data_IF_623296673082
#
_entry.id   IF_623296673082
#
_cell.length_a   1.000
_cell.length_b   1.000
_cell.length_c   1.000
_cell.angle_alpha   90.00
_cell.angle_beta   90.00
_cell.angle_gamma   90.00
#
_symmetry.space_group_name_H-M   'P 1'
#
loop_
_entity.id
_entity.type
_entity.pdbx_description
1 polymer ?
#
# COMPACT_ATOMS: atom_id res chain seq x y z
N UNK A 1 -8.99 -13.99 23.61
CA UNK A 1 -8.04 -13.75 23.63
C UNK A 1 -7.19 -15.49 23.21
N UNK A 2 -6.63 -15.31 22.04
CA UNK A 2 -6.39 -16.03 21.41
C UNK A 2 -4.55 -16.34 22.08
N UNK A 3 -4.26 -17.20 22.15
CA UNK A 3 -2.61 -17.84 22.42
C UNK A 3 -2.00 -18.59 21.84
N UNK A 4 -1.27 -17.73 20.82
CA UNK A 4 0.32 -18.81 20.12
C UNK A 4 1.00 -19.92 20.60
N UNK A 5 0.82 -20.90 20.33
CA UNK A 5 1.67 -21.95 21.43
C UNK A 5 2.49 -22.54 19.73
N UNK A 6 3.22 -21.65 20.18
CA UNK A 6 4.82 -22.13 19.17
C UNK A 6 5.93 -23.25 20.05
N UNK A 7 6.37 -24.07 19.02
CA UNK A 7 7.26 -25.22 19.72
C UNK A 7 8.71 -25.36 19.02
N UNK A 8 9.59 -24.91 18.88
CA UNK A 8 11.01 -25.55 18.40
C UNK A 8 11.97 -26.18 19.41
N UNK A 9 12.31 -27.69 18.60
CA UNK A 9 13.60 -28.05 19.60
C UNK A 9 13.09 -28.39 21.02
N UNK A 10 11.70 -29.09 21.57
CA UNK A 10 11.58 -29.10 22.97
C UNK A 10 10.73 -28.42 23.92
N UNK A 11 11.26 -26.83 23.58
CA UNK A 11 11.03 -25.74 23.98
C UNK A 11 9.72 -24.84 23.64
N UNK A 12 8.58 -25.20 24.37
CA UNK A 12 7.37 -24.32 23.86
C UNK A 12 7.19 -23.03 24.34
N UNK A 13 7.06 -22.10 23.57
CA UNK A 13 6.76 -20.78 24.00
C UNK A 13 5.51 -20.60 23.61
N UNK A 14 4.70 -19.69 24.67
CA UNK A 14 3.33 -19.34 24.63
C UNK A 14 3.36 -18.08 24.51
N UNK A 15 2.98 -17.10 23.13
CA UNK A 15 2.42 -15.60 23.16
C UNK A 15 1.43 -15.50 23.63
N UNK A 16 1.34 -14.64 24.65
CA UNK A 16 -0.05 -13.84 24.56
C UNK A 16 0.21 -13.16 23.24
N UNK A 17 -1.10 -12.95 22.55
CA UNK A 17 -1.58 -12.11 21.77
C UNK A 17 -2.40 -10.91 22.75
N UNK A 18 -1.79 -10.09 23.15
CA UNK A 18 -2.52 -8.68 23.32
C UNK A 18 -3.17 -7.92 22.34
N UNK A 19 -4.39 -7.19 22.16
CA UNK A 19 -4.73 -6.60 21.03
C UNK A 19 -4.30 -5.68 21.55
N UNK A 20 -3.41 -5.11 20.89
CA UNK A 20 -2.59 -3.55 20.99
C UNK A 20 -3.29 -2.43 21.40
N UNK A 21 -3.38 -1.93 22.69
CA UNK A 21 -4.01 -0.88 23.42
C UNK A 21 -3.76 0.27 22.64
N UNK A 22 -4.62 1.17 22.69
CA UNK A 22 -4.41 2.38 21.68
C UNK A 22 -2.92 3.64 22.31
N UNK A 23 -1.72 3.83 21.52
CA UNK A 23 -1.13 4.46 22.59
C UNK A 23 -1.11 5.66 22.84
N UNK A 24 -0.48 6.33 24.20
CA UNK A 24 -0.96 7.65 24.66
C UNK A 24 -1.32 8.91 23.65
N UNK A 25 -0.15 8.94 23.10
CA UNK A 25 -0.63 9.81 21.57
C UNK A 25 -1.64 9.75 21.35
N UNK A 26 -2.57 8.49 20.52
CA UNK A 26 -3.45 8.25 20.11
C UNK A 26 -4.62 8.57 20.95
N UNK A 27 -4.57 8.54 22.25
CA UNK A 27 -5.44 8.85 23.62
C UNK A 27 -5.64 9.93 23.38
N UNK A 28 -4.51 10.99 23.55
CA UNK A 28 -4.27 12.37 23.29
C UNK A 28 -4.82 12.93 22.50
N UNK A 29 -4.88 12.49 21.17
CA UNK A 29 -5.72 13.10 20.15
C UNK A 29 -7.08 12.97 19.79
N UNK A 30 -7.05 11.66 20.19
CA UNK A 30 -8.56 11.75 20.65
C UNK A 30 -9.32 12.37 21.19
N UNK A 31 -8.73 12.75 22.45
CA UNK A 31 -9.39 13.43 23.71
C UNK A 31 -9.64 14.74 23.27
N UNK A 32 -8.65 15.32 22.20
CA UNK A 32 -8.32 16.74 22.20
C UNK A 32 -9.48 17.19 21.02
N UNK A 33 -9.64 16.06 19.76
CA UNK A 33 -10.81 16.66 18.82
C UNK A 33 -12.06 15.78 19.36
N UNK A 34 -12.32 15.06 21.06
CA UNK A 34 -13.96 14.86 20.90
C UNK A 34 -13.91 15.24 22.08
N UNK A 35 -13.63 16.58 22.60
CA UNK A 35 -13.76 17.50 23.45
C UNK A 35 -15.04 18.51 23.04
N UNK A 36 -15.67 18.39 23.77
CA UNK A 36 -17.31 19.65 23.42
C UNK A 36 -16.75 21.09 24.25
N UNK A 37 -17.30 21.83 23.56
CA UNK A 37 -17.11 23.28 24.06
C UNK A 37 -17.95 23.64 25.63
N UNK A 38 -18.70 22.53 25.41
CA UNK A 38 -19.75 22.25 27.05
C UNK A 38 -19.19 21.54 28.08
N UNK A 39 -17.86 20.92 27.96
CA UNK A 39 -16.92 20.87 28.99
C UNK A 39 -16.95 19.59 29.40
N UNK A 40 -18.31 18.50 28.87
CA UNK A 40 -18.72 17.41 29.41
C UNK A 40 -17.92 16.50 27.95
N UNK A 41 -17.06 16.15 28.33
CA UNK A 41 -16.20 15.08 27.04
C UNK A 41 -17.07 13.97 26.53
N UNK A 42 -17.45 14.08 25.44
CA UNK A 42 -18.16 12.53 24.11
C UNK A 42 -17.17 11.60 24.84
N UNK A 43 -17.82 10.45 25.00
CA UNK A 43 -17.11 9.01 25.03
C UNK A 43 -16.99 8.96 22.91
N UNK A 44 -17.17 9.99 22.34
CA UNK A 44 -17.33 9.72 20.72
C UNK A 44 -16.63 11.16 19.94
N UNK A 45 -15.93 10.51 19.10
CA UNK A 45 -15.97 11.48 18.22
C UNK A 45 -16.66 11.63 16.88
N UNK A 46 -17.48 12.61 16.40
CA UNK A 46 -18.44 13.01 15.87
C UNK A 46 -17.76 13.06 14.68
N UNK A 47 -18.50 13.41 13.35
CA UNK A 47 -17.81 13.53 11.85
C UNK A 47 -17.68 14.73 11.61
N UNK A 48 -17.99 16.09 12.09
CA UNK A 48 -17.36 16.86 12.75
C UNK A 48 -16.19 17.38 13.17
N UNK A 49 -16.10 16.66 14.76
CA UNK A 49 -14.71 16.76 14.92
C UNK A 49 -14.00 15.81 14.40
N UNK A 50 -14.46 14.61 13.77
CA UNK A 50 -13.20 13.93 13.56
C UNK A 50 -12.73 14.32 11.82
N UNK A 51 -13.66 15.69 10.79
CA UNK A 51 -13.08 16.57 10.25
C UNK A 51 -12.21 17.63 10.53
N UNK A 52 -12.15 17.92 11.96
CA UNK A 52 -11.92 18.75 12.24
C UNK A 52 -10.22 17.76 12.57
N UNK A 53 -10.15 17.08 13.02
CA UNK A 53 -8.81 15.74 13.41
C UNK A 53 -7.93 16.31 11.95
N UNK A 54 -8.80 15.45 10.52
CA UNK A 54 -7.95 15.48 9.85
C UNK A 54 -7.56 16.90 8.79
N UNK A 55 -8.32 17.98 8.71
CA UNK A 55 -7.55 18.87 9.02
C UNK A 55 -6.76 19.43 9.39
N UNK A 56 -6.68 19.15 11.01
CA UNK A 56 -5.88 20.18 11.79
C UNK A 56 -4.30 19.17 12.17
N UNK A 57 -5.13 18.26 12.53
CA UNK A 57 -4.25 17.26 12.81
C UNK A 57 -3.52 16.63 11.89
N UNK A 58 -3.99 16.26 10.53
CA UNK A 58 -3.44 15.24 9.50
C UNK A 58 -3.17 15.93 8.54
N UNK A 59 -3.42 17.35 8.42
CA UNK A 59 -3.20 18.77 7.14
C UNK A 59 -3.59 17.94 6.37
N UNK A 60 -5.07 16.92 5.92
CA UNK A 60 -5.44 16.87 4.63
C UNK A 60 -6.23 18.20 4.01
N UNK A 61 -6.29 18.52 3.83
CA UNK A 61 -7.22 19.73 3.03
C UNK A 61 -7.85 19.02 1.73
N UNK A 62 -8.96 19.52 1.88
CA UNK A 62 -9.94 19.38 1.00
C UNK A 62 -11.08 17.67 1.10
N UNK A 63 -10.97 17.69 2.45
CA UNK A 63 -11.89 16.43 2.85
C UNK A 63 -13.19 17.45 3.98
N UNK A 64 -14.38 16.70 3.42
CA UNK A 64 -15.51 17.48 2.93
C UNK A 64 -16.37 16.69 4.59
N UNK A 65 -17.42 17.38 5.37
CA UNK A 65 -18.17 16.63 6.39
C UNK A 65 -19.00 15.50 5.43
N UNK A 66 -19.22 15.23 4.67
CA UNK A 66 -19.68 14.10 3.88
C UNK A 66 -18.72 13.02 4.10
N UNK A 67 -17.33 13.42 3.53
CA UNK A 67 -16.22 12.31 3.50
C UNK A 67 -16.39 12.01 4.59
N UNK A 68 -15.93 12.76 5.99
CA UNK A 68 -16.25 12.34 7.39
C UNK A 68 -17.46 10.99 7.57
N UNK A 69 -18.12 11.63 7.54
CA UNK A 69 -19.29 11.01 7.63
C UNK A 69 -19.36 9.40 7.24
N UNK A 70 -19.06 9.19 5.88
CA UNK A 70 -18.71 7.97 5.02
C UNK A 70 -17.69 7.17 6.19
N UNK A 71 -16.74 8.08 6.98
CA UNK A 71 -15.63 7.43 7.56
C UNK A 71 -15.97 6.30 8.20
N UNK A 72 -16.51 7.58 9.48
CA UNK A 72 -17.11 7.58 10.65
C UNK A 72 -17.95 5.95 10.04
N UNK A 73 -19.47 6.12 9.10
CA UNK A 73 -20.07 4.88 8.70
C UNK A 73 -19.52 3.57 8.35
N UNK A 74 -18.40 3.52 7.90
CA UNK A 74 -17.63 2.24 7.14
C UNK A 74 -17.18 1.91 8.31
N UNK A 75 -16.21 2.39 9.33
CA UNK A 75 -15.27 2.28 10.17
C UNK A 75 -16.13 1.45 11.82
N UNK A 76 -17.54 1.73 11.59
CA UNK A 76 -18.23 1.67 12.96
C UNK A 76 -18.27 -0.05 12.93
N UNK A 77 -17.46 -1.28 13.42
CA UNK A 77 -17.22 -2.73 13.61
C UNK A 77 -18.39 -3.02 15.08
N UNK A 78 -18.45 -1.89 15.65
CA UNK A 78 -18.88 -2.46 17.01
C UNK A 78 -20.13 -2.11 16.94
N UNK A 79 -21.31 -0.90 16.79
CA UNK A 79 -22.50 -0.31 17.38
C UNK A 79 -22.79 0.45 16.19
N UNK A 80 -24.30 0.36 15.35
CA UNK A 80 -24.07 0.83 14.18
C UNK A 80 -25.23 1.95 14.92
N UNK A 81 -25.46 2.35 16.29
CA UNK A 81 -26.27 3.52 16.91
C UNK A 81 -26.03 4.69 17.25
N UNK A 82 -24.50 4.75 16.79
CA UNK A 82 -24.40 6.04 17.80
C UNK A 82 -24.11 7.18 17.06
N UNK A 83 -23.40 8.43 16.91
CA UNK A 83 -22.84 9.02 15.68
C UNK A 83 -21.60 9.65 15.23
N UNK A 84 -20.51 8.75 16.36
CA UNK A 84 -19.51 8.95 16.14
C UNK A 84 -18.73 7.76 16.23
N UNK A 85 -16.92 7.78 16.11
CA UNK A 85 -15.95 6.67 16.42
C UNK A 85 -15.88 7.01 17.93
N UNK A 86 -15.87 5.30 18.31
CA UNK A 86 -14.94 5.61 19.93
C UNK A 86 -13.57 5.59 20.14
N UNK A 87 -12.88 5.74 20.85
CA UNK A 87 -11.28 5.83 21.00
C UNK A 87 -11.02 4.28 20.61
N UNK A 88 -11.46 3.03 20.30
CA UNK A 88 -10.91 1.87 19.68
C UNK A 88 -11.27 1.85 18.16
N UNK A 89 -12.61 2.74 17.45
CA UNK A 89 -13.04 2.63 16.47
C UNK A 89 -11.87 3.53 15.75
N UNK A 90 -11.61 4.54 16.57
CA UNK A 90 -10.53 5.63 16.04
C UNK A 90 -9.23 5.32 15.88
N UNK A 91 -8.64 4.73 16.87
CA UNK A 91 -7.48 3.94 16.75
C UNK A 91 -7.42 2.92 15.62
N UNK A 92 -8.52 2.13 15.30
CA UNK A 92 -8.43 1.53 13.68
C UNK A 92 -8.60 1.94 12.74
N UNK A 93 -9.37 3.06 12.54
CA UNK A 93 -9.84 3.98 11.19
C UNK A 93 -7.81 3.93 11.38
N UNK A 94 -6.63 4.49 12.21
CA UNK A 94 -5.89 5.07 11.84
C UNK A 94 -4.92 4.48 11.02
N UNK A 95 -4.95 3.15 11.02
CA UNK A 95 -4.43 2.06 10.57
C UNK A 95 -5.13 1.00 9.29
N UNK A 96 -6.30 1.47 8.73
CA UNK A 96 -7.32 1.30 8.00
C UNK A 96 -6.66 1.97 6.85
N UNK A 97 -6.05 1.00 5.75
CA UNK A 97 -5.35 1.53 4.69
C UNK A 97 -5.80 2.23 3.63
N UNK A 98 -7.57 1.42 3.53
CA UNK A 98 -8.67 1.97 2.83
C UNK A 98 -9.22 3.77 2.59
N UNK A 99 -8.81 3.56 3.80
CA UNK A 99 -9.44 5.15 4.49
C UNK A 99 -8.18 6.29 5.23
N UNK A 100 -7.12 5.61 5.52
CA UNK A 100 -6.04 6.28 6.18
C UNK A 100 -4.74 5.80 5.92
N UNK A 101 -4.51 5.13 4.73
CA UNK A 101 -2.95 4.99 3.86
C UNK A 101 -2.39 5.74 4.24
N UNK A 102 -1.13 5.73 4.33
CA UNK A 102 0.11 6.98 3.82
C UNK A 102 0.42 7.55 2.97
N UNK A 103 -0.37 6.64 1.54
CA UNK A 103 -0.23 7.30 0.33
C UNK A 103 -1.53 7.37 0.02
N UNK A 104 -2.12 8.67 -0.19
CA UNK A 104 -3.88 8.92 -0.44
C UNK A 104 -3.50 9.06 -2.08
N UNK A 105 -4.36 8.14 -2.66
CA UNK A 105 -4.91 8.27 -3.91
C UNK A 105 -4.95 9.41 -4.57
N UNK A 106 -5.03 10.00 -5.18
CA UNK A 106 -5.29 11.61 -6.22
C UNK A 106 -6.80 11.04 -6.78
N UNK A 107 -7.59 10.90 -6.20
CA UNK A 107 -8.79 10.51 -6.69
C UNK A 107 -9.62 11.81 -7.32
N UNK A 108 -9.69 12.12 -8.81
CA UNK A 108 -10.69 13.42 -9.45
C UNK A 108 -12.36 12.72 -9.52
N UNK A 109 -12.89 13.49 -8.74
CA UNK A 109 -14.13 13.44 -8.79
C UNK A 109 -15.20 12.21 -8.95
N UNK A 110 -15.51 10.98 -7.84
CA UNK A 110 -16.38 10.07 -7.98
C UNK A 110 -16.62 9.54 -7.00
N UNK A 111 -15.68 8.89 -6.49
CA UNK A 111 -15.58 8.34 -5.16
C UNK A 111 -14.14 8.48 -4.34
N UNK A 112 -14.10 9.15 -3.61
CA UNK A 112 -12.40 9.05 -2.69
C UNK A 112 -12.46 8.04 -1.85
N UNK A 113 -13.31 7.21 -1.91
CA UNK A 113 -13.57 5.28 -1.52
C UNK A 113 -13.03 4.49 -2.34
N UNK A 114 -12.95 4.94 -3.57
CA UNK A 114 -13.47 3.66 -4.69
C UNK A 114 -11.62 3.56 -4.95
N UNK A 115 -11.17 2.55 -4.82
CA UNK A 115 -9.54 2.10 -4.93
C UNK A 115 -9.58 2.28 -6.45
N UNK A 116 -9.04 3.18 -6.97
CA UNK A 116 -8.76 3.32 -8.52
C UNK A 116 -7.65 4.21 -7.89
N UNK A 117 -5.94 3.95 -8.04
CA UNK A 117 -5.08 5.51 -8.19
C UNK A 117 -5.07 5.87 -9.50
N UNK A 118 -5.61 6.13 -9.94
CA UNK A 118 -6.27 6.78 -11.56
C UNK A 118 -4.84 7.36 -11.95
N UNK A 119 -4.34 7.45 -12.67
CA UNK A 119 -2.96 8.36 -13.55
C UNK A 119 -3.33 9.93 -13.28
N UNK A 120 -2.50 10.94 -12.59
CA UNK A 120 -3.19 12.02 -12.62
C UNK A 120 -2.42 12.99 -12.90
N UNK A 121 -0.68 12.49 -13.47
CA UNK A 121 -0.37 13.05 -14.62
C UNK A 121 -0.13 13.67 -15.40
N UNK A 122 -0.09 14.90 -16.46
CA UNK A 122 -0.38 14.50 -17.65
C UNK A 122 0.53 13.78 -18.37
N UNK A 123 -0.33 13.27 -19.28
CA UNK A 123 0.51 11.59 -20.27
C UNK A 123 0.26 11.90 -21.67
N UNK A 124 0.50 13.55 -21.69
CA UNK A 124 0.44 13.68 -23.38
C UNK A 124 1.85 14.24 -23.99
N UNK A 125 2.51 15.21 -22.74
CA UNK A 125 3.81 15.14 -22.97
C UNK A 125 5.15 14.28 -23.53
N UNK A 126 6.03 14.42 -24.60
CA UNK A 126 6.99 13.54 -24.81
C UNK A 126 7.07 12.61 -24.06
N UNK A 127 7.95 11.41 -24.07
CA UNK A 127 8.63 10.42 -23.61
C UNK A 127 9.69 10.74 -22.49
N UNK A 128 10.78 11.74 -23.03
CA UNK A 128 11.79 12.08 -22.33
C UNK A 128 11.09 13.11 -21.03
N UNK A 129 9.76 13.20 -20.79
CA UNK A 129 10.31 14.03 -19.60
C UNK A 129 9.53 13.15 -18.65
N UNK A 130 9.28 11.90 -18.68
CA UNK A 130 8.82 10.56 -17.56
C UNK A 130 10.19 10.11 -17.16
N UNK A 131 10.18 9.63 -15.94
CA UNK A 131 10.74 8.63 -15.15
C UNK A 131 9.75 7.35 -15.76
N UNK A 132 10.66 6.49 -16.61
CA UNK A 132 10.41 5.21 -16.80
C UNK A 132 10.43 4.42 -16.16
N UNK A 133 9.91 2.90 -15.67
CA UNK A 133 10.62 1.90 -15.25
C UNK A 133 10.76 0.99 -15.99
N UNK A 134 12.19 0.90 -15.94
CA UNK A 134 12.43 -0.02 -16.64
C UNK A 134 13.62 -1.51 -16.32
N UNK A 135 13.44 -2.57 -16.93
CA UNK A 135 14.55 -3.46 -16.58
C UNK A 135 15.49 -3.79 -17.87
N UNK A 136 16.82 -4.28 -17.01
CA UNK A 136 18.15 -4.58 -17.55
C UNK A 136 18.35 -6.35 -17.52
N UNK A 137 18.44 -6.55 -18.93
CA UNK A 137 18.79 -8.25 -18.77
C UNK A 137 17.46 -8.97 -18.47
N UNK A 138 16.44 -8.11 -18.75
CA UNK A 138 14.98 -9.19 -18.47
C UNK A 138 14.73 -10.20 -18.60
N UNK A 139 15.59 -11.01 -18.90
CA UNK A 139 15.59 -12.47 -19.13
C UNK A 139 15.83 -13.27 -18.34
N UNK A 140 17.13 -13.09 -17.96
CA UNK A 140 17.81 -13.39 -16.71
C UNK A 140 17.40 -14.29 -15.41
N UNK A 141 17.31 -15.17 -14.96
CA UNK A 141 16.60 -16.22 -14.02
C UNK A 141 17.71 -15.57 -12.57
N UNK A 142 18.70 -14.80 -12.71
CA UNK A 142 19.44 -14.86 -11.33
C UNK A 142 20.75 -13.64 -11.99
N UNK A 143 21.96 -14.37 -12.08
CA UNK A 143 22.93 -13.84 -11.71
C UNK A 143 23.53 -13.34 -13.25
N UNK A 144 24.40 -12.22 -13.74
CA UNK A 144 24.63 -11.66 -15.09
C UNK A 144 25.92 -12.87 -16.00
N UNK A 145 26.47 -13.92 -14.77
CA UNK A 145 27.23 -14.73 -15.25
C UNK A 145 27.15 -16.14 -15.75
N UNK A 146 26.15 -16.58 -15.01
CA UNK A 146 25.71 -18.19 -14.80
C UNK A 146 24.67 -18.80 -14.71
N UNK A 147 23.41 -17.38 -14.92
CA UNK A 147 22.35 -17.74 -14.89
C UNK A 147 21.51 -18.32 -15.86
N UNK A 148 20.38 -19.15 -16.39
CA UNK A 148 19.70 -19.33 -17.11
C UNK A 148 18.70 -17.72 -17.90
N UNK A 149 18.82 -18.24 -19.23
CA UNK A 149 17.25 -17.25 -19.76
C UNK A 149 16.10 -17.70 -19.26
N UNK A 150 15.34 -16.99 -19.20
CA UNK A 150 13.75 -17.77 -19.25
C UNK A 150 12.69 -16.33 -19.61
N UNK A 151 11.50 -16.65 -20.14
CA UNK A 151 10.15 -15.48 -20.07
C UNK A 151 9.98 -15.24 -18.68
N UNK A 152 9.79 -16.30 -17.70
CA UNK A 152 9.33 -16.08 -16.29
C UNK A 152 9.77 -14.48 -15.54
N UNK A 153 10.90 -14.15 -15.76
CA UNK A 153 11.50 -12.38 -14.79
C UNK A 153 10.77 -11.72 -15.78
N UNK A 154 10.49 -11.64 -17.40
CA UNK A 154 9.86 -10.83 -17.91
C UNK A 154 8.68 -10.49 -17.31
N UNK A 155 7.88 -11.66 -17.49
CA UNK A 155 6.29 -12.16 -17.03
C UNK A 155 5.87 -11.10 -16.11
N UNK A 156 6.96 -11.85 -14.92
CA UNK A 156 7.13 -10.93 -13.29
C UNK A 156 7.32 -9.29 -13.50
N UNK A 157 8.37 -9.19 -14.33
CA UNK A 157 8.62 -7.60 -14.21
C UNK A 157 7.44 -6.97 -14.80
N UNK A 158 6.40 -7.45 -16.18
CA UNK A 158 5.65 -7.09 -16.45
C UNK A 158 4.48 -6.84 -15.59
N UNK A 159 4.00 -7.47 -15.17
CA UNK A 159 3.14 -7.68 -13.91
C UNK A 159 2.98 -6.70 -12.89
N UNK A 160 4.57 -6.42 -12.55
CA UNK A 160 5.17 -4.97 -11.95
C UNK A 160 5.18 -4.28 -12.10
N UNK A 161 5.06 -4.13 -13.35
CA UNK A 161 4.61 -2.56 -14.05
C UNK A 161 5.92 -2.02 -14.51
N UNK A 162 6.79 -2.56 -14.52
CA UNK A 162 7.83 -2.89 -15.57
C UNK A 162 7.61 -2.13 -17.48
N UNK A 163 7.97 -1.15 -18.02
CA UNK A 163 7.81 -0.45 -19.29
C UNK A 163 8.78 -0.87 -20.13
N UNK A 164 9.71 -0.89 -19.94
CA UNK A 164 10.86 -1.19 -20.60
C UNK A 164 11.62 -2.74 -20.41
N UNK A 165 11.69 -3.63 -21.54
CA UNK A 165 12.36 -4.49 -21.37
C UNK A 165 13.50 -4.85 -22.00
N UNK A 166 14.86 -5.72 -21.61
CA UNK A 166 15.92 -5.56 -22.68
C UNK A 166 15.89 -7.29 -22.75
N UNK A 167 16.51 -7.50 -24.34
CA UNK A 167 16.35 -8.68 -25.20
C UNK A 167 17.88 -8.62 -25.49
N UNK A 168 18.72 -9.61 -25.34
CA UNK A 168 19.93 -9.97 -26.36
C UNK A 168 19.92 -11.25 -27.25
N UNK A 169 19.84 -10.52 -28.46
CA UNK A 169 19.64 -11.68 -29.40
C UNK A 169 20.65 -12.40 -30.12
N UNK A 170 21.05 -13.55 -29.93
CA UNK A 170 21.84 -14.09 -30.54
C UNK A 170 21.75 -15.20 -31.56
N UNK A 171 22.15 -15.40 -32.76
CA UNK A 171 21.84 -16.93 -33.59
C UNK A 171 22.64 -17.52 -32.90
N UNK A 172 21.44 -18.59 -33.32
CA UNK A 172 21.54 -20.37 -32.63
C UNK A 172 23.09 -20.62 -33.96
N UNK A 173 23.50 -22.15 -33.49
CA UNK A 173 25.09 -22.62 -34.07
C UNK A 173 24.22 -22.82 -35.49
N UNK A 174 23.30 -23.10 -36.34
CA UNK A 174 22.70 -23.26 -37.54
C UNK A 174 22.69 -22.17 -38.30
N UNK A 175 22.20 -20.89 -37.50
CA UNK A 175 22.21 -19.49 -38.31
C UNK A 175 20.86 -19.48 -38.62
N UNK A 176 19.81 -20.51 -38.05
CA UNK A 176 18.25 -20.54 -38.75
C UNK A 176 17.55 -20.04 -37.54
N UNK A 177 18.23 -19.99 -36.66
CA UNK A 177 16.88 -19.06 -34.90
C UNK A 177 17.51 -18.35 -33.99
N UNK A 178 17.11 -18.02 -32.92
CA UNK A 178 17.67 -16.63 -32.17
C UNK A 178 17.56 -17.49 -31.36
N UNK A 179 18.66 -17.09 -29.95
CA UNK A 179 18.52 -17.14 -28.97
C UNK A 179 18.37 -15.82 -27.44
N UNK A 180 17.53 -15.82 -26.96
CA UNK A 180 18.20 -14.52 -25.81
C UNK A 180 19.01 -15.65 -24.48
N UNK A 181 20.09 -14.48 -24.65
CA UNK A 181 21.14 -14.97 -23.25
C UNK A 181 22.39 -13.78 -23.42
N UNK A 182 22.31 -13.63 -22.39
CA UNK A 182 23.44 -13.09 -21.93
C UNK A 182 25.00 -13.07 -22.44
N UNK A 183 25.37 -12.41 -23.05
CA UNK A 183 26.27 -12.24 -24.32
C UNK A 183 27.57 -12.97 -23.49
N UNK A 184 27.97 -13.89 -22.86
CA UNK A 184 29.10 -14.66 -22.74
C UNK A 184 28.65 -16.00 -21.86
N UNK A 185 28.71 -17.50 -23.21
CA UNK A 185 28.70 -18.30 -22.23
C UNK A 185 28.10 -19.59 -23.68
N UNK A 186 29.25 -19.91 -24.60
CA UNK A 186 28.33 -20.53 -25.69
C UNK A 186 28.94 -20.83 -27.44
N UNK A 187 29.35 -19.32 -27.87
CA UNK A 187 29.92 -19.13 -28.90
C UNK A 187 31.47 -19.40 -29.30
N UNK A 188 32.22 -20.55 -28.49
CA UNK A 188 33.38 -20.88 -29.27
C UNK A 188 33.91 -21.45 -28.62
N UNK A 189 33.20 -23.34 -29.07
CA UNK A 189 33.59 -24.65 -29.21
C UNK A 189 32.62 -25.41 -30.29
N UNK A 190 33.17 -25.37 -31.30
CA UNK A 190 32.77 -26.49 -31.97
C UNK A 190 33.32 -27.92 -31.65
#
# INVERSE_FOLDING_TARGET
MESLKYSMFGFSRKYKIRDAEPPADVKEAFTKYSESESGNGSSQMSADQLLRFLIEFQKEEGYTISDAEQIVQRHRVTKPTGHGLCLEEFFHYLFFDDLNGPIKSQTSSTSKFGRTQMVHHDMTAPLQHYFIYTGHNSYLTGNQLSSDASDLPIIKALQNGVRVIELDLWPNSEKDDIHVLHGRYGLIQD
#
